data_IF_542503948747
#
_entry.id   IF_542503948747
#
_cell.length_a   1.000
_cell.length_b   1.000
_cell.length_c   1.000
_cell.angle_alpha   90.00
_cell.angle_beta   90.00
_cell.angle_gamma   90.00
#
_symmetry.space_group_name_H-M   'P 1'
#
loop_
_entity.id
_entity.type
_entity.pdbx_description
1 polymer ?
#
# COMPACT_ATOMS: atom_id res chain seq x y z
N UNK A 1 16.41 -3.56 -3.54
CA UNK A 1 15.06 -3.76 -4.22
C UNK A 1 14.45 -2.80 -3.59
N UNK A 2 13.21 -2.92 -4.67
CA UNK A 2 12.63 -1.77 -4.52
C UNK A 2 11.12 -2.61 -4.56
N UNK A 3 9.54 -2.53 -3.86
CA UNK A 3 8.79 -2.96 -3.73
C UNK A 3 7.73 -1.38 -3.85
N UNK A 4 6.96 -1.59 -5.26
CA UNK A 4 5.50 -0.43 -5.00
C UNK A 4 4.33 -1.26 -4.90
N UNK A 5 3.92 -0.18 -4.24
CA UNK A 5 2.46 -0.95 -3.29
C UNK A 5 1.66 0.06 -4.18
N UNK A 6 0.42 -0.40 -4.40
CA UNK A 6 -0.65 0.23 -4.70
C UNK A 6 -1.23 1.19 -3.50
N UNK A 7 -1.84 2.28 -3.70
CA UNK A 7 -2.53 3.48 -2.67
C UNK A 7 -4.23 3.47 -3.01
N UNK A 8 -4.57 2.83 -4.33
CA UNK A 8 -5.94 3.26 -4.49
C UNK A 8 -7.17 1.97 -3.92
N UNK A 9 -6.21 0.92 -3.47
CA UNK A 9 -6.94 -0.27 -2.76
C UNK A 9 -8.03 -0.21 -2.24
N UNK A 10 -9.58 -0.44 -2.91
CA UNK A 10 -10.68 -0.56 -2.50
C UNK A 10 -10.91 -0.84 -1.00
N UNK A 11 -11.50 -0.07 -0.36
CA UNK A 11 -12.23 -0.25 1.10
C UNK A 11 -12.43 -2.36 1.47
N UNK A 12 -11.99 -2.78 2.21
CA UNK A 12 -12.54 -4.41 2.81
C UNK A 12 -12.63 -4.00 4.26
N UNK A 13 -13.57 -4.73 4.96
CA UNK A 13 -14.02 -4.86 6.20
C UNK A 13 -13.46 -6.34 6.75
N UNK A 14 -12.20 -6.89 7.72
CA UNK A 14 -12.04 -7.42 7.90
C UNK A 14 -12.59 -8.07 9.60
N UNK A 15 -12.94 -9.51 10.13
CA UNK A 15 -12.26 -9.50 11.27
C UNK A 15 -11.60 -9.38 12.42
N UNK A 16 -12.13 -8.19 13.25
CA UNK A 16 -11.40 -8.02 14.24
C UNK A 16 -11.61 -7.83 16.03
N UNK A 17 -10.41 -8.53 16.55
CA UNK A 17 -10.81 -8.70 17.90
C UNK A 17 -11.13 -7.13 18.37
N UNK A 18 -12.25 -6.39 19.91
CA UNK A 18 -12.10 -5.51 20.14
C UNK A 18 -11.08 -5.93 21.25
N UNK A 19 -11.02 -4.46 21.48
CA UNK A 19 -9.85 -3.92 23.28
C UNK A 19 -10.49 -4.80 24.60
N UNK A 20 -11.91 -3.94 24.42
CA UNK A 20 -12.95 -4.90 25.34
C UNK A 20 -13.27 -5.98 25.36
N UNK A 21 -13.13 -7.12 24.39
CA UNK A 21 -13.71 -8.27 23.95
C UNK A 21 -14.88 -8.31 23.06
N UNK A 22 -14.97 -9.07 22.82
CA UNK A 22 -16.06 -9.48 20.98
C UNK A 22 -15.09 -9.32 19.69
N UNK A 23 -15.58 -9.65 18.81
CA UNK A 23 -15.34 -8.98 17.68
C UNK A 23 -15.91 -8.04 16.40
N UNK A 24 -15.63 -7.72 15.95
CA UNK A 24 -15.79 -6.64 15.00
C UNK A 24 -15.57 -6.78 13.44
N UNK A 25 -16.27 -6.25 12.44
CA UNK A 25 -15.70 -5.82 11.43
C UNK A 25 -15.22 -4.59 11.28
N UNK A 26 -13.74 -4.63 11.27
CA UNK A 26 -12.74 -3.47 10.69
C UNK A 26 -12.74 -2.98 9.65
N UNK A 27 -13.50 -1.46 9.21
CA UNK A 27 -13.21 -1.14 8.08
C UNK A 27 -11.61 -0.65 7.51
N UNK A 28 -11.35 -1.56 6.46
CA UNK A 28 -9.67 -1.03 5.95
C UNK A 28 -9.74 -0.07 5.03
N UNK A 29 -9.51 0.95 5.30
CA UNK A 29 -9.54 1.88 4.21
C UNK A 29 -7.71 1.43 2.96
N UNK A 30 -8.12 2.33 2.09
CA UNK A 30 -7.22 1.88 1.05
C UNK A 30 -5.39 2.56 1.93
N UNK A 31 -5.48 3.64 2.18
CA UNK A 31 -4.25 4.04 2.97
C UNK A 31 -3.90 2.97 4.01
N UNK A 32 -4.69 2.44 4.75
CA UNK A 32 -4.33 1.31 5.92
C UNK A 32 -3.91 0.01 5.50
N UNK A 33 -5.05 -0.22 4.52
CA UNK A 33 -4.09 -1.42 3.61
C UNK A 33 -3.07 -1.08 2.71
N UNK A 34 -2.77 -0.19 2.37
CA UNK A 34 -1.56 -0.20 1.72
C UNK A 34 -0.33 -0.21 2.94
N UNK A 35 -0.37 0.52 3.94
CA UNK A 35 1.09 0.14 5.03
C UNK A 35 0.80 -0.86 5.41
N UNK A 36 -0.39 -2.12 5.73
CA UNK A 36 0.02 -3.41 6.19
C UNK A 36 0.04 -4.16 4.75
N UNK A 37 -0.06 -3.85 3.54
CA UNK A 37 1.13 -4.52 2.12
C UNK A 37 2.21 -4.24 2.22
N UNK A 38 2.68 -2.93 2.60
CA UNK A 38 3.91 -2.58 2.46
C UNK A 38 4.86 -3.03 3.28
N UNK A 39 4.26 -3.47 5.07
CA UNK A 39 5.11 -4.09 6.33
C UNK A 39 5.30 -5.32 5.91
N UNK A 40 4.35 -6.22 5.25
CA UNK A 40 4.16 -7.74 5.39
C UNK A 40 5.06 -7.87 4.18
N UNK A 41 5.08 -6.81 2.89
CA UNK A 41 5.76 -7.36 1.54
C UNK A 41 7.53 -6.94 2.32
N UNK A 42 8.29 -5.89 2.96
CA UNK A 42 8.87 -5.98 3.69
C UNK A 42 9.53 -6.90 4.34
N UNK A 43 8.67 -7.42 5.32
CA UNK A 43 9.22 -8.57 6.24
C UNK A 43 9.18 -9.87 4.99
N UNK A 44 9.00 -10.53 4.01
CA UNK A 44 8.84 -11.30 3.43
C UNK A 44 10.06 -11.42 2.97
N UNK A 45 10.29 -10.19 1.94
CA UNK A 45 11.75 -9.80 1.05
C UNK A 45 13.03 -10.24 1.74
N UNK A 46 12.89 -9.21 3.32
CA UNK A 46 14.05 -9.19 4.58
C UNK A 46 14.60 -11.04 4.55
N UNK A 47 13.13 -11.71 4.88
CA UNK A 47 13.26 -12.86 5.04
C UNK A 47 13.85 -13.92 4.17
N UNK A 48 13.74 -13.98 3.09
CA UNK A 48 14.23 -14.15 1.61
C UNK A 48 15.45 -13.33 1.51
N UNK A 49 16.33 -12.76 2.48
CA UNK A 49 17.71 -12.06 2.43
C UNK A 49 18.08 -11.19 1.67
N UNK A 50 17.07 -10.06 1.36
CA UNK A 50 17.44 -8.80 0.95
C UNK A 50 17.59 -8.28 2.16
N UNK A 51 18.75 -7.33 2.00
CA UNK A 51 19.02 -6.47 3.28
C UNK A 51 18.54 -5.04 2.91
N UNK A 52 18.57 -4.22 1.74
CA UNK A 52 18.00 -3.37 1.45
C UNK A 52 16.82 -2.99 0.13
N UNK A 53 15.58 -3.47 1.60
CA UNK A 53 14.39 -3.13 1.02
C UNK A 53 13.52 -2.05 1.17
N UNK A 54 13.42 -1.14 -0.01
CA UNK A 54 12.40 0.08 0.10
C UNK A 54 11.44 -0.41 0.00
N UNK A 55 10.52 0.56 0.57
CA UNK A 55 8.67 0.56 -0.08
C UNK A 55 8.94 1.90 -0.83
N UNK A 56 8.07 1.64 -1.96
CA UNK A 56 7.58 3.27 -2.55
C UNK A 56 6.18 2.72 -3.03
N UNK A 57 5.26 4.05 -2.50
CA UNK A 57 4.08 4.50 -3.07
C UNK A 57 3.83 5.38 -3.62
N UNK A 58 2.90 5.59 -4.32
CA UNK A 58 2.52 7.02 -5.10
C UNK A 58 2.00 8.19 -4.31
N UNK A 59 1.21 9.17 -4.36
CA UNK A 59 0.99 9.91 -3.69
C UNK A 59 -0.21 9.28 -3.15
N UNK A 60 -1.20 10.17 -1.74
CA UNK A 60 -2.31 9.80 -1.07
C UNK A 60 -3.10 9.97 -2.46
N UNK A 61 -3.96 9.01 -2.24
CA UNK A 61 -5.19 8.68 -3.11
C UNK A 61 -4.84 8.90 -4.79
N UNK A 62 -3.80 8.27 -4.82
CA UNK A 62 -3.35 8.14 -6.55
C UNK A 62 -2.96 6.54 -6.66
N UNK A 63 -3.30 6.03 -7.87
CA UNK A 63 -2.11 5.03 -8.48
C UNK A 63 -0.89 5.43 -9.10
N UNK A 64 -0.77 4.19 -9.12
CA UNK A 64 0.85 4.25 -10.58
C UNK A 64 0.46 4.92 -12.07
N UNK A 65 -0.59 4.59 -11.88
CA UNK A 65 -1.25 5.39 -13.37
C UNK A 65 -1.02 6.64 -13.61
N UNK A 66 -1.76 7.41 -12.46
CA UNK A 66 -1.41 8.78 -12.24
C UNK A 66 -0.23 9.41 -12.22
N UNK A 67 0.37 8.43 -11.58
CA UNK A 67 1.70 9.04 -11.52
C UNK A 67 2.29 9.09 -12.70
N UNK A 68 2.11 8.12 -13.82
CA UNK A 68 2.63 7.93 -14.79
C UNK A 68 2.19 8.94 -15.68
N UNK A 69 0.49 9.17 -15.74
CA UNK A 69 0.04 10.72 -16.44
C UNK A 69 0.44 12.05 -15.96
N UNK A 70 0.95 12.29 -14.75
CA UNK A 70 1.06 13.54 -14.55
C UNK A 70 2.96 13.57 -14.78
N UNK A 71 3.86 12.31 -14.89
CA UNK A 71 4.86 12.15 -15.16
C UNK A 71 5.16 12.57 -17.30
N UNK A 72 4.10 12.05 -17.54
CA UNK A 72 3.73 12.13 -19.05
C UNK A 72 3.43 13.31 -19.41
N UNK A 73 1.89 14.20 -18.97
CA UNK A 73 2.07 15.52 -19.03
C UNK A 73 2.85 16.28 -18.66
N UNK A 74 3.67 15.96 -17.14
CA UNK A 74 5.26 17.16 -16.89
C UNK A 74 6.22 17.36 -18.38
N UNK A 75 6.13 16.21 -18.91
CA UNK A 75 6.89 16.36 -20.54
C UNK A 75 6.78 16.47 -21.53
N UNK A 76 5.21 17.21 -21.98
CA UNK A 76 4.85 17.34 -22.79
C UNK A 76 3.89 16.18 -23.94
N UNK A 77 4.01 14.90 -23.21
CA UNK A 77 3.64 13.55 -23.86
C UNK A 77 2.26 13.63 -23.67
N UNK A 78 1.73 14.17 -23.89
CA UNK A 78 -0.22 14.20 -23.44
C UNK A 78 -1.07 14.02 -24.95
#
# INVERSE_FOLDING_TARGET
MRICIDRDMREIRVKARKATGGTWKRPLDAETRARICAGLAEQAWREAGAHAVRIWAPAPGRDFNDELRARLAARGLC
#
